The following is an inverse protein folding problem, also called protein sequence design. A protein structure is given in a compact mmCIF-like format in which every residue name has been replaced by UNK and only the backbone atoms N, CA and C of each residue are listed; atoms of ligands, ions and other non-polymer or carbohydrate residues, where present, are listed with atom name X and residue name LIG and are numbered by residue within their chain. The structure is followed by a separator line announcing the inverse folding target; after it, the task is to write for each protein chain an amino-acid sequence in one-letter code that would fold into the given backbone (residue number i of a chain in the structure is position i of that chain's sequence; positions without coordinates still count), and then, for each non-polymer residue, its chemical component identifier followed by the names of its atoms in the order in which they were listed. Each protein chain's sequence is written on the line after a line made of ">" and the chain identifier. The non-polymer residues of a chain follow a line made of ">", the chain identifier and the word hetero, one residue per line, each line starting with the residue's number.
data_IF_298556489065
#
_entry.id   IF_298556489065
#
_cell.length_a   1.000
_cell.length_b   1.000
_cell.length_c   1.000
_cell.angle_alpha   90.00
_cell.angle_beta   90.00
_cell.angle_gamma   90.00
#
_symmetry.space_group_name_H-M   'P 1'
#
loop_
_entity.id
_entity.type
_entity.pdbx_description
1 polymer ?
#
# COMPACT_ATOMS: atom_id res chain seq x y z
N UNK A 1 10.87 2.49 -11.78
CA UNK A 1 10.28 3.70 -11.11
C UNK A 1 9.20 3.58 -11.55
N UNK A 2 8.00 4.31 -10.82
CA UNK A 2 6.70 4.65 -11.03
C UNK A 2 6.65 6.24 -11.03
N UNK A 3 6.14 7.34 -11.53
CA UNK A 3 5.59 8.41 -11.47
C UNK A 3 4.41 8.50 -11.70
N UNK A 4 3.40 9.50 -11.04
CA UNK A 4 2.19 9.38 -10.39
C UNK A 4 2.27 10.85 -10.16
N UNK A 5 1.02 11.25 -11.75
CA UNK A 5 0.64 12.62 -12.07
C UNK A 5 -0.16 13.15 -12.02
N UNK A 6 -0.39 14.34 -10.89
CA UNK A 6 -2.31 14.92 -10.74
C UNK A 6 -2.71 14.06 -11.35
N UNK A 7 -3.27 12.82 -10.21
CA UNK A 7 -3.76 11.91 -10.35
C UNK A 7 -4.94 11.64 -9.42
N UNK A 8 -6.28 11.81 -10.07
CA UNK A 8 -7.59 11.78 -9.28
C UNK A 8 -8.53 10.67 -9.45
N UNK A 9 -9.03 10.40 -8.30
CA UNK A 9 -10.28 9.31 -8.36
C UNK A 9 -11.86 9.62 -7.75
N UNK A 10 -12.31 9.83 -8.64
CA UNK A 10 -14.20 9.90 -8.00
C UNK A 10 -14.97 9.06 -8.40
N UNK A 11 -15.85 8.25 -7.32
CA UNK A 11 -16.73 7.55 -7.26
C UNK A 11 -17.82 7.44 -7.22
N UNK A 12 -19.24 8.06 -8.27
CA UNK A 12 -20.35 7.83 -7.80
C UNK A 12 -20.58 9.81 -7.07
N UNK A 13 -19.75 10.20 -7.58
CA UNK A 13 -20.16 11.82 -7.30
C UNK A 13 -18.90 12.34 -6.08
N UNK A 14 -18.38 11.43 -5.42
CA UNK A 14 -17.66 11.48 -4.05
C UNK A 14 -16.24 11.29 -4.74
N UNK A 15 -15.09 12.20 -4.41
CA UNK A 15 -13.78 12.07 -4.70
C UNK A 15 -12.84 11.57 -3.72
N UNK A 16 -11.95 10.56 -4.02
CA UNK A 16 -11.21 9.17 -3.10
C UNK A 16 -10.36 10.23 -2.67
N UNK A 17 -9.35 10.68 -3.64
CA UNK A 17 -8.33 11.37 -3.47
C UNK A 17 -8.08 12.38 -4.73
N UNK A 18 -7.43 13.22 -4.83
CA UNK A 18 -7.31 14.56 -5.61
C UNK A 18 -5.81 15.41 -6.14
N UNK A 19 -5.26 15.31 -7.24
CA UNK A 19 -4.14 15.65 -7.39
C UNK A 19 -2.67 15.35 -6.42
N UNK A 20 -2.92 14.10 -6.67
CA UNK A 20 -1.99 13.28 -6.37
C UNK A 20 -0.56 12.96 -7.03
N UNK A 21 0.26 13.44 -6.73
CA UNK A 21 1.91 13.72 -7.51
C UNK A 21 3.01 12.62 -5.97
N UNK A 22 3.47 11.73 -6.94
CA UNK A 22 4.05 10.73 -6.21
C UNK A 22 5.12 9.99 -6.95
N UNK A 23 6.29 9.87 -6.58
CA UNK A 23 7.58 9.10 -7.62
C UNK A 23 8.10 8.10 -6.26
N UNK A 24 7.86 6.77 -6.86
CA UNK A 24 8.25 5.77 -6.37
C UNK A 24 10.04 4.92 -7.10
N UNK A 25 10.57 4.97 -6.32
CA UNK A 25 12.20 4.56 -6.73
C UNK A 25 12.51 2.96 -6.29
N UNK A 26 13.11 2.25 -7.05
CA UNK A 26 13.40 0.78 -6.63
C UNK A 26 14.29 1.53 -5.58
N UNK A 27 14.61 -0.06 -4.80
CA UNK A 27 15.69 0.00 -3.87
C UNK A 27 14.84 0.72 -2.66
N UNK A 28 13.48 0.52 -2.53
CA UNK A 28 12.93 1.04 -1.82
C UNK A 28 11.41 0.77 -1.23
N UNK A 29 10.81 0.05 0.04
CA UNK A 29 10.08 -0.20 0.21
C UNK A 29 8.68 1.32 0.91
N UNK A 30 7.66 1.11 0.47
CA UNK A 30 6.78 2.05 0.58
C UNK A 30 5.75 1.63 1.52
N UNK A 31 5.70 2.24 2.69
CA UNK A 31 4.13 1.37 3.41
C UNK A 31 2.86 2.74 2.99
N UNK A 32 1.93 2.00 2.71
CA UNK A 32 0.53 2.21 2.16
C UNK A 32 -0.19 2.56 3.52
N UNK A 33 -0.69 3.54 3.76
CA UNK A 33 -1.56 3.68 5.44
C UNK A 33 -2.60 4.58 5.19
N UNK A 34 -3.72 4.11 6.28
CA UNK A 34 -4.99 5.30 6.00
C UNK A 34 -6.08 4.68 6.82
N UNK A 35 -6.99 4.55 6.70
CA UNK A 35 -8.31 4.53 7.85
C UNK A 35 -9.12 3.84 6.70
N UNK A 36 -9.77 2.61 7.14
CA UNK A 36 -10.85 1.75 6.82
C UNK A 36 -11.39 2.55 5.49
N UNK A 37 -11.55 2.23 4.38
CA UNK A 37 -12.55 3.04 3.43
C UNK A 37 -11.82 4.50 2.52
N UNK A 38 -10.22 4.44 2.80
CA UNK A 38 -9.37 5.50 2.65
C UNK A 38 -9.10 5.84 1.27
N UNK A 39 -8.96 4.21 0.42
CA UNK A 39 -8.86 3.62 -0.41
C UNK A 39 -7.33 3.65 -0.83
N UNK A 40 -6.89 2.64 -0.21
CA UNK A 40 -5.21 2.19 0.10
C UNK A 40 -5.51 0.93 -1.08
N UNK A 41 -6.10 0.19 -1.08
CA UNK A 41 -6.56 -0.91 -1.94
C UNK A 41 -6.64 -0.72 -3.64
N UNK A 42 -7.41 0.30 -3.16
CA UNK A 42 -7.93 1.21 -4.70
C UNK A 42 -6.72 1.50 -5.27
N UNK A 43 -6.15 1.82 -4.64
CA UNK A 43 -4.70 2.94 -5.25
C UNK A 43 -3.55 1.86 -5.42
N UNK A 44 -3.53 0.66 -4.67
CA UNK A 44 -2.62 -0.41 -5.20
C UNK A 44 -3.51 -1.17 -6.84
N UNK A 45 -4.52 -0.84 -6.53
CA UNK A 45 -5.42 -1.12 -8.10
C UNK A 45 -5.44 -0.73 -9.53
N UNK A 46 -5.02 0.76 -9.00
CA UNK A 46 -5.11 1.85 -10.30
C UNK A 46 -3.55 1.45 -10.82
N UNK A 47 -2.40 1.78 -9.44
CA UNK A 47 -1.02 1.33 -9.93
C UNK A 47 -0.87 0.11 -10.68
N UNK A 48 -1.88 -0.96 -10.50
CA UNK A 48 -1.44 -2.37 -11.21
C UNK A 48 -2.32 -2.41 -12.41
N UNK A 49 -3.04 -1.27 -12.36
CA UNK A 49 -3.62 -1.22 -14.32
C UNK A 49 -5.19 -1.78 -13.92
N UNK A 50 -5.26 -2.46 -13.11
CA UNK A 50 -7.00 -2.91 -12.29
C UNK A 50 -7.79 -2.40 -12.37
N UNK A 51 -7.86 -0.50 -12.19
CA UNK A 51 -8.91 -0.14 -12.53
C UNK A 51 -8.17 1.65 -12.98
N UNK A 52 -9.15 2.17 -14.05
CA UNK A 52 -9.05 3.16 -13.98
C UNK A 52 -8.95 4.60 -13.42
N UNK A 53 -8.39 5.86 -13.71
CA UNK A 53 -8.60 6.72 -12.99
C UNK A 53 -9.22 7.68 -13.22
N UNK A 54 -9.67 8.71 -12.83
CA UNK A 54 -10.54 9.88 -13.21
C UNK A 54 -9.73 10.62 -13.98
N UNK A 55 -8.63 11.59 -13.40
CA UNK A 55 -7.86 12.43 -14.09
C UNK A 55 -6.19 11.89 -13.41
N UNK A 56 -5.10 12.47 -14.57
CA UNK A 56 -3.81 12.44 -14.22
C UNK A 56 -2.75 11.45 -14.81
N UNK A 57 -1.97 10.61 -15.07
CA UNK A 57 -0.54 9.97 -15.49
C UNK A 57 -0.49 9.04 -14.50
N UNK A 58 0.00 7.83 -15.15
CA UNK A 58 0.75 7.11 -14.29
C UNK A 58 1.85 6.33 -15.87
N UNK A 59 3.65 6.65 -15.15
CA UNK A 59 3.80 6.33 -15.89
C UNK A 59 4.92 5.11 -15.18
N UNK A 60 4.74 3.86 -15.79
CA UNK A 60 5.55 2.67 -15.39
C UNK A 60 6.48 2.10 -16.44
N UNK A 61 8.00 2.09 -16.64
CA UNK A 61 8.57 1.17 -17.80
C UNK A 61 8.06 -0.18 -18.12
N UNK A 62 7.72 -0.25 -19.22
CA UNK A 62 7.15 -1.38 -19.79
C UNK A 62 8.14 -2.63 -19.85
N UNK A 63 9.33 -2.89 -19.74
CA UNK A 63 10.37 -3.64 -19.03
C UNK A 63 11.03 -3.91 -17.69
N UNK A 64 9.83 -3.74 -17.15
CA UNK A 64 10.55 -4.14 -15.54
C UNK A 64 8.63 -4.75 -15.32
N UNK A 65 8.80 -5.93 -14.85
CA UNK A 65 8.39 -6.90 -14.73
C UNK A 65 7.18 -6.54 -13.32
N UNK A 66 5.58 -5.97 -13.07
CA UNK A 66 5.00 -5.83 -12.18
C UNK A 66 4.63 -7.10 -11.23
N UNK A 67 4.70 -7.53 -10.09
CA UNK A 67 4.11 -8.31 -9.44
C UNK A 67 2.72 -7.74 -8.33
N UNK A 68 1.68 -8.77 -8.42
CA UNK A 68 0.70 -8.05 -7.51
C UNK A 68 0.04 -9.58 -7.10
N UNK A 69 0.03 -8.88 -5.12
CA UNK A 69 -0.42 -10.14 -4.34
C UNK A 69 -1.70 -10.14 -4.68
N UNK A 70 -2.49 -11.31 -5.22
CA UNK A 70 -3.69 -11.73 -5.83
C UNK A 70 -4.67 -11.88 -4.59
N UNK A 71 -5.71 -11.73 -5.02
CA UNK A 71 -6.99 -12.12 -3.55
C UNK A 71 -7.54 -12.92 -3.74
N UNK A 72 -7.76 -13.58 -4.54
CA UNK A 72 -8.91 -14.74 -5.20
C UNK A 72 -7.85 -15.80 -5.70
N UNK A 73 -7.62 -16.52 -4.65
CA UNK A 73 -6.99 -17.84 -4.30
C UNK A 73 -7.59 -18.84 -4.98
N UNK A 74 -8.87 -18.82 -5.36
CA UNK A 74 -9.41 -19.91 -5.50
C UNK A 74 -9.34 -20.10 -7.60
N UNK A 75 -8.92 -18.91 -7.90
CA UNK A 75 -8.36 -19.18 -9.29
C UNK A 75 -7.85 -20.43 -9.92
N UNK A 76 -6.93 -20.61 -8.88
CA UNK A 76 -5.58 -21.54 -9.53
C UNK A 76 -5.65 -23.32 -8.20
N UNK A 77 -7.15 -23.09 -7.96
CA UNK A 77 -8.01 -24.55 -7.25
C UNK A 77 -7.05 -25.90 -8.43
N UNK A 78 -6.99 -25.81 -9.75
CA UNK A 78 -7.39 -26.71 -10.18
C UNK A 78 -5.93 -26.72 -10.86
N UNK A 79 -4.73 -26.05 -10.05
CA UNK A 79 -3.23 -26.12 -10.52
C UNK A 79 -2.81 -26.53 -9.60
N UNK A 80 -1.45 -27.60 -9.29
CA UNK A 80 -0.76 -27.78 -7.83
C UNK A 80 0.41 -26.38 -7.61
N UNK A 81 0.62 -26.23 -6.14
CA UNK A 81 1.08 -25.44 -5.46
C UNK A 81 2.20 -25.33 -6.44
N UNK A 82 3.33 -25.83 -6.79
CA UNK A 82 4.37 -25.29 -7.68
C UNK A 82 3.89 -24.97 -8.76
N UNK A 83 3.13 -25.74 -9.59
CA UNK A 83 2.69 -24.79 -11.04
C UNK A 83 2.50 -23.43 -10.52
N UNK A 84 1.35 -23.00 -9.53
CA UNK A 84 0.86 -21.85 -8.86
C UNK A 84 1.28 -20.68 -8.57
N UNK A 85 2.71 -21.24 -8.18
CA UNK A 85 4.08 -20.04 -7.95
C UNK A 85 4.61 -19.96 -9.32
N UNK A 86 5.09 -20.68 -9.69
CA UNK A 86 5.52 -20.62 -11.16
C UNK A 86 4.76 -19.62 -12.53
N UNK A 87 3.82 -19.47 -11.85
CA UNK A 87 2.53 -18.58 -13.24
C UNK A 87 2.71 -17.31 -12.42
N UNK A 88 2.90 -16.84 -11.27
CA UNK A 88 3.80 -15.57 -11.11
C UNK A 88 5.06 -14.97 -12.09
N UNK A 89 5.52 -15.91 -12.43
CA UNK A 89 5.91 -15.32 -13.84
C UNK A 89 5.37 -15.83 -14.97
N UNK A 90 4.57 -15.34 -15.70
CA UNK A 90 3.41 -16.00 -16.90
C UNK A 90 4.60 -16.58 -17.91
N UNK A 91 5.50 -15.34 -18.62
CA UNK A 91 6.42 -15.83 -19.44
C UNK A 91 7.36 -17.14 -19.39
N UNK A 92 7.63 -17.40 -18.05
CA UNK A 92 8.08 -18.49 -17.83
C UNK A 92 7.54 -19.74 -17.85
N UNK A 93 6.18 -19.47 -17.50
CA UNK A 93 4.99 -20.70 -17.29
C UNK A 93 4.47 -21.12 -19.16
N UNK A 94 4.87 -20.23 -19.49
CA UNK A 94 4.13 -20.23 -20.76
C UNK A 94 5.40 -20.80 -21.57
N UNK A 95 6.23 -20.48 -21.40
CA UNK A 95 7.61 -21.31 -22.48
C UNK A 95 7.35 -23.15 -21.45
N UNK A 96 7.43 -23.09 -20.62
CA UNK A 96 7.59 -24.31 -20.02
C UNK A 96 6.43 -25.41 -20.59
N UNK A 97 5.13 -24.70 -20.83
CA UNK A 97 4.11 -25.58 -21.03
C UNK A 97 4.31 -25.62 -23.01
N UNK A 98 4.99 -24.60 -23.62
CA UNK A 98 5.41 -24.37 -25.02
C UNK A 98 6.38 -25.91 -25.08
N UNK A 99 7.50 -25.82 -24.46
CA UNK A 99 8.67 -26.65 -24.53
C UNK A 99 7.73 -28.39 -24.50
N UNK A 100 7.12 -28.61 -23.36
CA UNK A 100 6.38 -29.65 -22.95
C UNK A 100 5.60 -30.14 -23.63
N UNK A 101 5.00 -29.41 -24.62
CA UNK A 101 4.10 -29.85 -25.47
C UNK A 101 4.55 -29.89 -27.12
N UNK A 102 6.21 -29.53 -27.24
CA UNK A 102 6.68 -29.49 -28.33
C UNK A 102 7.45 -30.30 -28.55
N UNK A 103 7.68 -30.98 -27.45
CA UNK A 103 8.44 -32.05 -26.98
C UNK A 103 8.02 -33.36 -27.13
N UNK A 104 6.74 -33.55 -26.82
CA UNK A 104 5.51 -34.35 -26.56
C UNK A 104 5.15 -34.41 -27.81
N UNK A 105 5.38 -34.14 -29.45
CA UNK A 105 5.46 -33.89 -30.50
C UNK A 105 5.64 -35.40 -31.04
N UNK A 106 4.68 -36.69 -31.65
CA UNK A 106 5.35 -38.11 -32.48
C UNK A 106 6.52 -37.46 -33.57
N UNK A 107 5.98 -36.35 -34.43
CA UNK A 107 6.72 -35.86 -35.52
C UNK A 107 7.25 -34.34 -35.13
N UNK A 108 8.54 -34.56 -34.94
CA UNK A 108 9.43 -34.14 -34.60
C UNK A 108 9.54 -33.33 -35.79
N UNK A 109 10.00 -31.62 -36.32
CA UNK A 109 10.28 -31.29 -37.38
C UNK A 109 12.10 -30.62 -37.07
N UNK A 110 12.52 -30.49 -38.52
CA UNK A 110 13.76 -29.60 -38.15
C UNK A 110 13.20 -27.77 -37.51
N UNK A 111 12.15 -27.30 -38.21
CA UNK A 111 11.36 -26.26 -37.73
C UNK A 111 11.21 -26.06 -36.14
N UNK A 112 10.56 -27.35 -35.53
CA UNK A 112 10.05 -27.54 -34.13
C UNK A 112 11.90 -27.44 -33.68
N UNK A 113 12.98 -27.80 -34.05
CA UNK A 113 14.17 -27.72 -33.10
C UNK A 113 14.81 -26.61 -33.70
N UNK A 114 14.41 -25.65 -34.29
CA UNK A 114 15.12 -24.42 -33.84
C UNK A 114 13.69 -23.37 -33.26
N UNK A 115 12.69 -23.57 -32.94
CA UNK A 115 11.70 -23.52 -32.35
C UNK A 115 11.94 -23.65 -30.72
N UNK A 116 12.57 -24.80 -30.79
CA UNK A 116 12.99 -25.73 -29.35
C UNK A 116 14.25 -25.08 -28.59
N UNK A 117 14.91 -24.68 -29.86
CA UNK A 117 16.46 -23.11 -29.03
C UNK A 117 16.21 -22.38 -28.73
N UNK A 118 14.48 -21.26 -29.23
CA UNK A 118 14.94 -20.13 -28.71
C UNK A 118 14.35 -20.21 -27.91
N UNK A 119 12.95 -21.32 -27.38
CA UNK A 119 12.49 -21.46 -26.23
C UNK A 119 13.50 -21.55 -24.97
N UNK A 120 14.42 -22.58 -25.00
CA UNK A 120 15.32 -22.68 -24.68
C UNK A 120 16.28 -21.75 -24.10
N UNK A 121 16.51 -20.55 -25.35
CA UNK A 121 17.26 -19.50 -24.64
C UNK A 121 16.78 -18.93 -24.12
N UNK A 122 15.29 -18.40 -24.01
CA UNK A 122 14.34 -17.77 -23.53
C UNK A 122 14.21 -18.14 -21.85
N UNK A 123 14.38 -19.36 -21.81
CA UNK A 123 14.18 -19.92 -20.68
C UNK A 123 15.17 -20.03 -19.15
N UNK A 124 16.32 -20.18 -20.47
CA UNK A 124 17.80 -19.63 -19.07
C UNK A 124 18.37 -18.53 -19.48
N UNK A 125 17.62 -17.60 -20.02
CA UNK A 125 17.53 -15.64 -19.53
C UNK A 125 16.86 -15.81 -18.32
N UNK A 126 15.53 -16.46 -18.59
CA UNK A 126 15.04 -16.10 -16.72
C UNK A 126 15.12 -17.05 -15.77
N UNK A 127 16.05 -18.05 -15.86
CA UNK A 127 16.84 -18.83 -14.36
C UNK A 127 15.88 -19.99 -14.80
N UNK A 128 14.92 -20.17 -15.60
CA UNK A 128 13.82 -21.61 -15.68
C UNK A 128 14.33 -22.61 -15.07
N UNK A 129 15.88 -23.03 -15.36
CA UNK A 129 16.35 -24.35 -14.54
C UNK A 129 16.16 -24.08 -13.36
N UNK A 130 16.03 -22.94 -12.59
CA UNK A 130 16.19 -22.93 -11.35
C UNK A 130 15.50 -22.53 -9.81
N UNK A 131 14.03 -22.45 -11.32
CA UNK A 131 12.74 -21.77 -11.31
C UNK A 131 12.18 -23.03 -10.29
N UNK A 132 12.12 -24.06 -10.01
CA UNK A 132 11.37 -25.12 -8.76
C UNK A 132 12.48 -24.44 -7.37
N UNK A 133 13.68 -25.08 -7.72
CA UNK A 133 14.59 -24.64 -6.70
C UNK A 133 14.02 -23.36 -6.01
N UNK A 134 14.10 -22.44 -6.74
CA UNK A 134 13.52 -21.03 -6.31
C UNK A 134 12.02 -21.15 -5.74
N UNK A 135 11.06 -21.85 -6.12
CA UNK A 135 9.83 -22.14 -5.34
C UNK A 135 9.77 -22.97 -4.10
N UNK A 136 10.75 -23.77 -4.52
CA UNK A 136 10.44 -24.78 -3.04
C UNK A 136 11.11 -23.64 -1.92
N UNK A 137 12.26 -23.19 -2.05
CA UNK A 137 12.72 -22.12 -1.09
C UNK A 137 11.61 -21.17 -0.31
N UNK A 138 11.23 -20.11 -1.74
CA UNK A 138 9.57 -19.26 -1.45
C UNK A 138 8.75 -20.03 -0.02
N UNK A 139 8.25 -21.11 -0.92
CA UNK A 139 7.51 -22.26 0.22
C UNK A 139 7.87 -22.48 1.61
N UNK A 140 9.03 -23.00 1.40
CA UNK A 140 9.23 -23.47 2.90
C UNK A 140 9.37 -22.41 3.34
N UNK A 141 10.16 -21.16 3.38
CA UNK A 141 10.39 -19.92 4.05
C UNK A 141 9.07 -19.48 4.27
N UNK A 142 7.45 -19.45 3.80
CA UNK A 142 6.54 -19.02 4.02
C UNK A 142 5.69 -20.14 4.73
N UNK A 143 6.65 -21.36 5.58
CA UNK A 143 6.33 -22.42 6.46
C UNK A 143 5.23 -23.47 5.45
N UNK A 144 5.11 -23.92 4.24
CA UNK A 144 4.54 -24.54 3.44
C UNK A 144 5.83 -25.88 3.02
N UNK A 145 5.21 -27.18 3.62
CA UNK A 145 6.52 -27.78 3.49
C UNK A 145 5.99 -28.69 2.87
N UNK A 146 7.29 -29.66 2.27
CA UNK A 146 7.78 -30.33 0.54
C UNK A 146 6.65 -31.10 0.35
N UNK A 147 6.18 -32.03 1.28
CA UNK A 147 5.70 -32.73 0.84
C UNK A 147 3.79 -32.38 0.07
N UNK A 148 3.63 -30.56 0.18
CA UNK A 148 2.19 -29.80 0.18
C UNK A 148 2.83 -28.81 -1.65
N UNK A 149 4.00 -29.31 -1.58
CA UNK A 149 4.58 -28.18 -3.45
C UNK A 149 3.70 -29.17 -4.49
N UNK A 150 3.67 -30.11 -5.01
CA UNK A 150 2.90 -30.92 -5.49
C UNK A 150 1.58 -31.19 -5.73
N UNK A 151 0.72 -31.09 -4.22
CA UNK A 151 -0.26 -31.04 -3.94
C UNK A 151 -1.45 -30.42 -5.03
N UNK A 152 -2.13 -30.19 -5.55
CA UNK A 152 -3.48 -29.12 -5.35
C UNK A 152 -3.72 -28.39 -4.71
N UNK A 153 -3.99 -26.93 -5.25
CA UNK A 153 -4.13 -25.69 -4.78
C UNK A 153 -6.20 -26.24 -3.99
N UNK A 154 -6.91 -26.99 -4.28
CA UNK A 154 -8.10 -27.10 -3.74
C UNK A 154 -7.77 -28.11 -2.42
N UNK A 155 -6.84 -28.59 -2.46
CA UNK A 155 -6.42 -29.69 -0.89
C UNK A 155 -6.17 -29.10 -0.12
N UNK A 156 -5.24 -27.48 0.06
CA UNK A 156 -4.77 -26.82 1.08
C UNK A 156 -6.32 -26.32 1.53
N UNK A 157 -5.77 -25.88 2.97
CA UNK A 157 -6.50 -24.91 3.62
C UNK A 157 -6.42 -23.42 3.02
N UNK A 158 -7.37 -22.68 3.88
CA UNK A 158 -7.51 -21.21 3.26
C UNK A 158 -6.01 -20.13 3.69
N UNK A 159 -5.59 -20.47 4.89
CA UNK A 159 -3.75 -20.16 5.14
C UNK A 159 -3.13 -20.18 4.49
N UNK A 160 -2.94 -21.71 3.62
CA UNK A 160 -1.77 -21.69 3.53
C UNK A 160 -2.16 -21.30 1.87
N UNK A 161 -3.12 -21.40 1.38
CA UNK A 161 -3.47 -20.93 -0.40
C UNK A 161 -3.16 -19.61 -0.03
N UNK A 162 -3.50 -18.60 1.09
CA UNK A 162 -2.66 -17.37 0.99
C UNK A 162 -1.31 -17.37 0.66
N UNK A 163 -0.44 -18.13 1.60
CA UNK A 163 0.96 -18.12 1.73
C UNK A 163 1.27 -18.67 0.29
N UNK A 164 0.87 -19.63 -0.30
CA UNK A 164 0.93 -19.79 -1.86
C UNK A 164 1.15 -18.72 -3.04
N UNK A 165 -0.17 -17.77 -2.75
CA UNK A 165 -0.23 -16.67 -3.44
C UNK A 165 0.84 -16.20 -3.35
N UNK A 166 1.01 -15.88 -2.03
CA UNK A 166 2.23 -14.68 -1.77
C UNK A 166 3.93 -15.04 -1.89
N UNK A 167 3.74 -16.47 -2.74
CA UNK A 167 5.24 -16.74 -2.97
C UNK A 167 4.94 -16.79 -4.56
N UNK A 168 4.07 -16.71 -4.88
CA UNK A 168 3.61 -16.85 -6.34
C UNK A 168 3.74 -14.85 -6.78
N UNK A 169 3.32 -13.92 -6.28
CA UNK A 169 3.95 -12.65 -6.07
C UNK A 169 5.14 -12.17 -6.18
N UNK A 170 5.90 -12.98 -4.94
CA UNK A 170 7.57 -12.67 -5.01
C UNK A 170 8.33 -13.53 -5.93
N UNK A 171 7.94 -14.46 -6.72
CA UNK A 171 8.80 -15.32 -7.65
C UNK A 171 9.35 -14.73 -8.51
N UNK A 172 10.74 -15.54 -8.67
CA UNK A 172 10.66 -14.69 -10.06
C UNK A 172 11.81 -13.22 -10.43
N UNK A 173 11.70 -13.22 -8.94
CA UNK A 173 12.16 -11.32 -8.67
C UNK A 173 11.88 -10.06 -9.15
N UNK A 174 10.16 -10.13 -9.54
CA UNK A 174 9.78 -9.05 -9.74
C UNK A 174 10.49 -7.52 -9.86
N UNK A 175 10.49 -6.96 -10.54
CA UNK A 175 11.13 -5.24 -10.31
C UNK A 175 10.23 -4.32 -9.59
N UNK A 176 8.74 -4.58 -9.39
CA UNK A 176 8.25 -4.17 -8.92
C UNK A 176 7.13 -5.06 -7.89
N UNK A 177 6.85 -4.76 -6.73
CA UNK A 177 6.01 -5.75 -6.08
C UNK A 177 4.61 -5.10 -5.05
N UNK A 178 3.73 -5.22 -5.31
CA UNK A 178 2.21 -4.40 -4.95
C UNK A 178 1.50 -5.86 -3.91
N UNK A 179 1.73 -4.97 -2.96
CA UNK A 179 1.06 -6.47 -1.89
C UNK A 179 0.10 -5.82 -1.17
N UNK A 180 -1.11 -5.80 -0.60
CA UNK A 180 -2.37 -5.62 0.13
C UNK A 180 -2.63 -6.51 1.07
N UNK A 181 -1.75 -6.66 2.25
CA UNK A 181 -2.28 -6.65 3.51
C UNK A 181 -1.48 -7.99 3.63
N UNK A 182 0.10 -8.28 3.37
CA UNK A 182 0.69 -9.53 3.05
C UNK A 182 0.92 -10.44 4.25
N UNK A 183 0.58 -9.82 5.56
CA UNK A 183 0.85 -10.05 6.95
C UNK A 183 -0.50 -10.83 7.22
N UNK A 184 -1.26 -10.50 6.47
CA UNK A 184 -2.62 -11.53 7.31
C UNK A 184 -2.80 -12.94 6.76
N UNK A 185 -3.36 -13.76 7.96
CA UNK A 185 -3.31 -14.98 8.25
C UNK A 185 -2.05 -16.12 7.89
N UNK A 186 -0.88 -14.99 7.98
CA UNK A 186 0.63 -15.07 8.15
C UNK A 186 1.03 -15.68 9.57
N UNK A 187 1.54 -16.42 10.16
CA UNK A 187 2.62 -16.80 11.24
C UNK A 187 3.60 -15.82 11.65
N UNK A 188 3.71 -15.98 12.94
CA UNK A 188 4.95 -15.30 13.19
C UNK A 188 6.79 -15.47 12.28
N UNK A 189 6.32 -16.78 12.57
CA UNK A 189 8.19 -16.99 11.31
C UNK A 189 8.00 -16.99 9.93
N UNK A 190 6.27 -16.56 9.35
CA UNK A 190 6.60 -16.55 7.72
C UNK A 190 6.53 -14.97 7.96
N UNK A 191 5.94 -14.50 9.11
CA UNK A 191 6.06 -12.60 8.84
C UNK A 191 7.70 -12.31 9.12
N UNK A 192 8.48 -12.67 9.99
CA UNK A 192 9.96 -12.80 10.16
C UNK A 192 10.80 -13.03 8.31
N UNK A 193 10.08 -14.03 8.16
CA UNK A 193 10.81 -14.32 6.68
C UNK A 193 10.32 -13.75 5.58
N UNK A 194 9.34 -12.86 5.51
CA UNK A 194 8.85 -12.20 4.94
C UNK A 194 9.36 -10.66 4.85
N UNK A 195 9.79 -10.28 6.21
CA UNK A 195 10.57 -9.01 6.33
C UNK A 195 11.78 -9.16 5.90
N UNK A 196 12.43 -9.95 6.52
CA UNK A 196 14.08 -10.67 5.88
C UNK A 196 13.89 -10.57 4.31
N UNK A 197 13.57 -11.01 3.76
CA UNK A 197 12.89 -10.83 2.03
C UNK A 197 12.51 -9.76 1.12
N UNK A 198 11.90 -8.73 2.17
CA UNK A 198 11.98 -7.42 1.34
C UNK A 198 12.66 -6.47 1.88
N UNK A 199 13.44 -6.87 3.13
CA UNK A 199 15.07 -6.23 3.19
C UNK A 199 15.80 -6.12 2.27
N UNK A 200 16.27 -7.52 2.10
CA UNK A 200 16.90 -7.78 1.05
C UNK A 200 16.46 -7.72 -0.69
N UNK A 201 15.41 -6.65 -0.82
CA UNK A 201 14.66 -6.76 -2.38
C UNK A 201 15.20 -5.82 -2.51
N UNK A 202 15.78 -5.51 -4.19
CA UNK A 202 16.68 -4.43 -4.11
C UNK A 202 15.91 -3.84 -5.50
N UNK A 203 14.44 -4.11 -5.74
CA UNK A 203 13.27 -3.79 -6.24
C UNK A 203 12.49 -2.56 -5.85
N UNK A 204 10.95 -2.14 -6.33
CA UNK A 204 10.19 -1.43 -5.91
C UNK A 204 9.07 -2.54 -5.00
N UNK A 205 9.41 -1.95 -3.89
CA UNK A 205 8.06 -2.45 -2.90
C UNK A 205 6.97 -1.26 -2.24
N UNK A 206 5.84 -2.10 -2.62
CA UNK A 206 4.66 -1.12 -2.26
C UNK A 206 3.35 -1.71 -1.24
N UNK A 207 3.73 -1.80 -0.08
CA UNK A 207 2.34 -2.39 0.84
C UNK A 207 1.52 -1.87 1.65
N UNK A 208 0.62 -2.16 1.42
CA UNK A 208 -0.41 -1.91 2.33
C UNK A 208 -0.24 -2.95 3.54
N UNK A 209 -0.25 -2.28 4.68
CA UNK A 209 -0.46 -2.93 5.92
C UNK A 209 -1.26 -2.25 6.88
N UNK A 210 -1.74 -2.82 8.29
CA UNK A 210 -2.15 -2.64 9.41
C UNK A 210 -0.66 -2.70 10.70
N UNK A 211 -0.43 -3.60 10.69
CA UNK A 211 0.72 -4.18 11.32
C UNK A 211 1.85 -3.04 11.63
N UNK A 212 2.21 -2.18 12.80
CA UNK A 212 3.04 -1.58 12.71
C UNK A 212 4.26 -1.88 13.09
N UNK A 213 4.81 -3.07 13.55
CA UNK A 213 5.49 -3.64 13.57
C UNK A 213 6.70 -3.49 12.45
N UNK A 214 5.68 -4.65 11.34
CA UNK A 214 6.10 -4.91 9.55
C UNK A 214 6.44 -3.45 8.97
N UNK A 215 5.35 -2.50 9.46
CA UNK A 215 5.64 -1.24 8.50
C UNK A 215 6.94 -0.76 8.65
N UNK A 216 7.38 -0.81 10.27
CA UNK A 216 8.43 -0.38 10.89
C UNK A 216 9.93 -0.71 10.49
N UNK A 217 9.66 -2.40 10.53
CA UNK A 217 10.85 -2.89 9.78
C UNK A 217 11.21 -3.10 8.32
N UNK A 218 10.58 -2.92 7.64
CA UNK A 218 10.74 -3.15 5.84
C UNK A 218 10.06 -1.63 5.48
N UNK A 219 9.98 -0.81 6.04
CA UNK A 219 9.52 0.63 5.31
C UNK A 219 10.58 1.48 5.24
N UNK A 220 10.78 2.29 3.97
CA UNK A 220 11.68 3.46 4.03
C UNK A 220 11.01 4.63 4.05
N UNK A 221 9.52 4.70 3.68
CA UNK A 221 8.68 5.81 3.04
C UNK A 221 7.39 5.37 3.98
N UNK A 222 6.49 6.11 4.20
CA UNK A 222 5.17 6.15 4.32
C UNK A 222 4.46 6.57 3.30
N UNK A 223 3.21 6.34 3.01
CA UNK A 223 2.76 6.97 2.10
C UNK A 223 0.98 7.39 2.82
N UNK A 224 0.59 8.11 2.95
CA UNK A 224 -0.67 8.86 4.15
C UNK A 224 -1.99 8.62 3.03
N UNK A 225 -2.65 7.80 3.11
CA UNK A 225 -3.93 8.41 2.81
C UNK A 225 -4.92 9.25 3.53
N UNK A 226 -4.97 10.48 3.67
CA UNK A 226 -5.80 11.14 4.67
C UNK A 226 -6.47 12.49 3.79
N UNK A 227 -7.82 13.10 3.99
CA UNK A 227 -8.26 13.59 3.94
C UNK A 227 -8.41 14.17 2.24
N UNK A 228 -8.81 13.23 1.57
CA UNK A 228 -8.88 12.78 0.08
C UNK A 228 -7.88 13.48 -0.57
N UNK A 229 -6.60 13.36 0.23
CA UNK A 229 -5.10 13.69 -0.78
C UNK A 229 -4.14 12.07 -0.03
N UNK A 230 -3.08 12.30 -0.78
CA UNK A 230 -2.10 11.19 -0.45
C UNK A 230 -0.68 11.77 -0.25
N UNK A 231 -0.26 12.09 0.63
CA UNK A 231 1.27 12.21 1.18
C UNK A 231 2.40 11.40 1.75
N UNK A 232 3.32 11.50 0.80
CA UNK A 232 4.60 10.43 1.10
C UNK A 232 5.67 11.26 2.15
N UNK A 233 6.12 10.48 3.46
CA UNK A 233 7.08 10.79 4.02
C UNK A 233 8.47 9.90 4.16
N UNK A 234 9.46 10.33 3.97
CA UNK A 234 10.59 9.48 4.14
C UNK A 234 10.43 9.21 5.46
N UNK A 235 10.90 8.07 5.59
CA UNK A 235 11.24 7.41 6.93
C UNK A 235 10.08 6.23 7.38
N UNK A 236 10.44 5.53 8.32
CA UNK A 236 9.22 4.69 8.77
C UNK A 236 8.30 4.86 9.34
N UNK A 237 7.31 3.95 10.21
CA UNK A 237 5.67 4.25 10.50
C UNK A 237 6.16 4.82 11.98
N UNK A 238 6.95 4.86 13.00
CA UNK A 238 7.42 5.76 13.76
C UNK A 238 7.06 7.09 13.71
N UNK A 239 8.47 7.72 12.55
CA UNK A 239 8.75 8.45 12.16
C UNK A 239 7.79 9.84 11.87
N UNK A 240 7.10 8.71 10.76
CA UNK A 240 5.52 9.46 10.38
C UNK A 240 4.70 10.01 11.41
N UNK A 241 4.69 8.93 12.53
CA UNK A 241 3.43 8.87 13.66
C UNK A 241 3.86 10.49 14.45
N UNK A 242 5.20 10.52 14.59
CA UNK A 242 5.88 11.28 15.59
C UNK A 242 5.62 12.67 14.66
N UNK A 243 6.06 12.70 13.35
CA UNK A 243 5.86 13.80 12.58
C UNK A 243 4.48 14.64 12.26
N UNK A 244 2.89 13.18 12.09
CA UNK A 244 1.93 13.26 12.16
C UNK A 244 1.55 14.25 13.62
N UNK A 245 1.58 14.00 14.64
CA UNK A 245 1.46 14.05 16.02
C UNK A 245 1.76 16.05 15.76
N UNK A 246 3.27 16.06 15.39
CA UNK A 246 3.15 17.17 15.87
C UNK A 246 2.93 18.54 14.38
N UNK A 247 3.00 17.72 13.72
CA UNK A 247 1.94 18.70 12.23
C UNK A 247 0.62 19.32 12.98
N UNK A 248 0.36 18.20 13.71
CA UNK A 248 -1.44 18.54 13.96
C UNK A 248 -1.64 18.91 15.18
N UNK A 249 -0.86 19.30 16.03
CA UNK A 249 -0.14 20.18 17.46
C UNK A 249 -0.44 21.68 16.68
N UNK A 250 0.79 21.86 15.72
CA UNK A 250 1.42 23.03 15.68
C UNK A 250 -0.08 23.89 14.67
N UNK A 251 -1.00 22.70 14.06
CA UNK A 251 -1.89 23.50 13.26
C UNK A 251 -2.94 24.04 14.50
N UNK A 252 -3.16 22.65 15.39
CA UNK A 252 -4.56 23.50 16.43
C UNK A 252 -3.52 24.67 17.24
N UNK A 253 -2.26 24.71 17.38
CA UNK A 253 -1.82 26.23 18.23
C UNK A 253 -2.10 27.40 16.74
N UNK A 254 -2.15 27.28 15.89
CA UNK A 254 -1.67 28.02 14.70
C UNK A 254 -3.87 28.59 14.44
N UNK A 255 -4.60 27.66 14.81
CA UNK A 255 -5.74 28.10 14.55
C UNK A 255 -6.05 28.33 15.71
N UNK A 256 -6.02 28.53 16.56
CA UNK A 256 -5.93 29.12 18.49
C UNK A 256 -5.66 30.44 18.13
N UNK A 257 -4.32 30.06 18.09
CA UNK A 257 -4.00 31.81 18.04
C UNK A 257 -4.89 32.80 16.46
N UNK A 258 -5.03 32.25 16.07
CA UNK A 258 -6.41 32.97 14.64
C UNK A 258 -7.34 33.24 15.15
N UNK A 259 -8.46 32.38 15.87
CA UNK A 259 -9.25 32.07 16.75
C UNK A 259 -9.24 33.74 18.18
N UNK A 260 -8.22 33.16 18.06
CA UNK A 260 -8.05 34.77 19.69
C UNK A 260 -8.06 35.98 18.89
N UNK A 261 -7.44 36.15 17.70
CA UNK A 261 -7.41 36.93 16.83
C UNK A 261 -8.29 37.63 16.23
N UNK A 262 -9.05 36.64 15.88
CA UNK A 262 -10.50 37.15 14.94
C UNK A 262 -11.28 37.51 16.19
N UNK A 263 -11.58 36.85 17.63
CA UNK A 263 -12.07 37.49 18.56
C UNK A 263 -11.96 38.80 19.00
N UNK A 264 -10.51 39.22 19.16
CA UNK A 264 -9.84 40.57 19.52
C UNK A 264 -10.43 41.63 18.91
N UNK A 265 -10.30 41.18 17.53
CA UNK A 265 -10.59 41.86 16.04
C UNK A 265 -11.90 42.24 15.74
N UNK A 266 -12.96 41.22 16.18
CA UNK A 266 -14.58 41.29 16.18
C UNK A 266 -14.95 42.01 17.64
N UNK A 267 -14.20 41.75 19.10
CA UNK A 267 -14.65 42.76 20.02
C UNK A 267 -14.45 44.34 19.83
N UNK A 268 -13.22 44.74 19.38
CA UNK A 268 -12.54 45.99 18.77
C UNK A 268 -13.93 46.62 17.40
N UNK A 269 -14.00 45.81 16.84
CA UNK A 269 -14.98 46.73 15.80
C UNK A 269 -16.28 46.59 16.41
N UNK A 270 -16.99 45.82 17.05
CA UNK A 270 -18.39 45.93 17.75
C UNK A 270 -17.79 47.40 19.04
N UNK A 271 -16.84 47.60 19.74
CA UNK A 271 -16.34 48.86 20.37
C UNK A 271 -16.79 49.90 19.89
N UNK A 272 -16.17 49.96 18.83
CA UNK A 272 -15.82 50.98 18.21
C UNK A 272 -16.56 51.65 17.10
N UNK A 273 -17.03 50.65 16.49
CA UNK A 273 -18.13 50.64 15.15
C UNK A 273 -18.87 51.95 15.03
N UNK A 274 -19.80 52.71 16.58
CA UNK A 274 -20.22 53.61 16.56
C UNK A 274 -19.74 54.82 16.76
N UNK A 275 -18.41 55.02 17.39
CA UNK A 275 -17.39 55.70 17.37
C UNK A 275 -16.62 56.68 15.88
N UNK A 276 -17.51 58.12 15.51
CA UNK A 276 -16.57 58.96 14.71
C UNK A 276 -15.48 59.15 14.70
N UNK A 277 -14.88 59.31 15.61
CA UNK A 277 -12.97 59.25 15.74
C UNK A 277 -12.72 58.16 15.21
N UNK A 278 -12.65 56.95 15.63
CA UNK A 278 -11.94 55.56 15.61
C UNK A 278 -12.81 54.95 14.55
N UNK A 279 -13.52 54.88 13.38
CA UNK A 279 -14.43 54.73 12.55
C UNK A 279 -13.72 54.13 11.49
N UNK A 280 -12.63 54.88 11.00
CA UNK A 280 -11.20 54.08 10.21
C UNK A 280 -10.62 53.44 10.39
N UNK A 281 -10.41 53.39 12.23
CA UNK A 281 -9.36 51.81 12.32
C UNK A 281 -10.27 50.80 12.57
N UNK A 282 -11.92 51.08 12.82
CA UNK A 282 -12.97 50.03 12.73
C UNK A 282 -12.82 49.57 11.31
N UNK A 283 -12.70 50.18 9.94
CA UNK A 283 -13.10 50.06 8.58
C UNK A 283 -11.79 49.29 8.34
N UNK A 284 -10.57 49.69 9.03
CA UNK A 284 -9.50 48.91 8.35
C UNK A 284 -9.10 47.28 9.00
N UNK A 285 -9.44 47.33 10.56
CA UNK A 285 -9.85 46.45 11.11
C UNK A 285 -10.97 45.01 10.77
N UNK A 286 -11.76 45.80 9.93
CA UNK A 286 -13.30 45.05 9.23
C UNK A 286 -12.38 43.88 7.84
N UNK A 287 -11.19 45.03 7.44
CA UNK A 287 -10.37 44.25 6.09
C UNK A 287 -9.56 43.43 6.38
N UNK A 288 -9.13 43.60 7.71
CA UNK A 288 -8.12 42.45 8.12
C UNK A 288 -8.67 41.09 8.81
N UNK A 289 -10.15 41.44 9.20
CA UNK A 289 -11.35 40.00 9.75
C UNK A 289 -11.10 39.56 8.39
N UNK A 290 -12.32 40.27 7.49
CA UNK A 290 -12.01 39.78 5.76
C UNK A 290 -10.94 38.89 5.42
N UNK A 291 -10.09 39.04 5.84
CA UNK A 291 -8.59 38.36 5.45
C UNK A 291 -8.46 37.17 5.87
N UNK A 292 -8.45 37.61 7.03
CA UNK A 292 -8.18 36.01 8.52
C UNK A 292 -9.23 34.72 8.23
N UNK A 293 -9.00 33.97 7.37
CA UNK A 293 -10.05 32.82 7.09
C UNK A 293 -9.16 31.73 8.26
N UNK A 294 -10.14 31.35 9.30
CA UNK A 294 -9.44 29.69 10.14
C UNK A 294 -9.48 28.73 8.95
N UNK A 295 -8.02 28.16 8.80
CA UNK A 295 -8.27 27.25 7.90
C UNK A 295 -9.41 25.92 8.65
N UNK A 296 -9.94 25.59 8.07
CA UNK A 296 -10.92 24.63 8.57
C UNK A 296 -10.08 23.33 8.72
N UNK A 297 -9.58 22.72 9.84
CA UNK A 297 -9.32 21.67 9.99
C UNK A 297 -9.66 20.42 9.33
N UNK A 298 -9.35 19.76 8.28
CA UNK A 298 -10.14 19.02 7.54
C UNK A 298 -10.54 17.53 9.03
N UNK A 299 -12.25 17.10 8.82
CA UNK A 299 -11.90 16.49 9.80
C UNK A 299 -11.51 14.83 9.30
N UNK A 300 -10.08 14.58 10.22
CA UNK A 300 -9.22 12.98 9.76
C UNK A 300 -10.45 11.81 9.52
N UNK A 301 -10.21 10.78 8.51
CA UNK A 301 -11.20 10.05 8.57
C UNK A 301 -10.34 8.82 9.26
N UNK A 302 -9.74 9.15 9.95
CA UNK A 302 -9.23 8.60 11.53
C UNK A 302 -9.57 9.15 12.46
N UNK A 303 -10.85 8.74 12.81
CA UNK A 303 -11.91 8.49 13.65
C UNK A 303 -11.85 7.47 14.79
N UNK A 304 -10.84 6.91 15.66
CA UNK A 304 -11.07 6.46 16.81
C UNK A 304 -12.15 6.36 17.66
N UNK A 305 -12.85 5.44 18.02
CA UNK A 305 -14.51 5.30 18.40
C UNK A 305 -13.84 5.60 20.18
N UNK A 306 -13.85 6.47 20.45
CA UNK A 306 -13.69 6.55 22.28
C UNK A 306 -15.20 6.16 23.05
N UNK A 307 -14.63 5.16 23.48
CA UNK A 307 -16.00 5.23 24.50
C UNK A 307 -15.98 4.96 25.81
N UNK A 308 -16.39 6.08 26.45
CA UNK A 308 -16.49 6.70 27.98
C UNK A 308 -16.92 5.66 28.69
N UNK A 309 -16.25 4.88 29.30
CA UNK A 309 -16.63 4.57 30.62
C UNK A 309 -16.62 5.37 31.51
N UNK A 310 -18.25 5.69 31.85
CA UNK A 310 -18.45 6.23 33.29
C UNK A 310 -19.08 5.41 34.13
N UNK A 311 -18.57 5.59 35.46
CA UNK A 311 -18.82 4.36 36.38
C UNK A 311 -20.23 4.62 36.71
N UNK A 312 -20.83 3.96 37.40
CA UNK A 312 -22.40 4.20 37.87
C UNK A 312 -21.96 4.72 39.30
N UNK A 313 -20.85 4.55 40.33
CA UNK A 313 -20.24 4.92 41.11
C UNK A 313 -18.96 5.87 41.71
N UNK A 314 -19.06 6.15 42.73
CA UNK A 314 -17.10 6.60 42.51
C UNK A 314 -16.54 5.47 43.29
N UNK A 315 -15.98 4.76 42.66
CA UNK A 315 -14.81 3.79 42.96
C UNK A 315 -13.59 4.25 43.70
N UNK A 316 -13.09 3.62 44.23
CA UNK A 316 -12.25 4.01 45.30
C UNK A 316 -10.45 3.74 44.68
N UNK A 317 -9.26 3.65 45.22
CA UNK A 317 -8.02 4.38 44.87
C UNK A 317 -7.69 2.46 44.47
N UNK A 318 -8.51 1.40 45.43
CA UNK A 318 -8.34 0.35 45.08
C UNK A 318 -9.20 -0.28 43.83
N UNK A 319 -9.32 -1.01 42.91
CA UNK A 319 -10.24 -1.24 41.82
C UNK A 319 -10.04 -3.04 41.83
N UNK A 320 -8.68 -3.21 41.69
CA UNK A 320 -8.26 -4.87 41.68
C UNK A 320 -7.05 -5.28 41.90
N UNK A 321 -6.90 -5.97 42.97
CA UNK A 321 -5.47 -6.73 42.94
C UNK A 321 -5.78 -7.90 42.61
N UNK A 322 -4.17 -8.12 42.18
CA UNK A 322 -4.10 -9.43 40.99
C UNK A 322 -2.77 -10.02 41.76
#
# INVERSE_FOLDING_TARGET
>A
MITVTNLSLQFGGSKLFNDVNLKFVPGNCYGVIGANGAGKSTFLKILSGEIDYTTGEISIPSNIRMSVLQQDHFKYDDYTVMETVIMGNERLYEIMKEKDALYAKEDFTDEDGVKASVLEGEFAEMNGWDAETEVAQLLQGLGIGSVLHYSYMRDLNGGDKVKVMLAQALFGRPGIILLDEPTNNLDIESVTWLEDFLLDFEGLVIVVSHDRHFLNTVCTHIVDIDYKKIKMYVGNYDFWYESSQLMQQLMRDQNRKREDKIKDLQNFIQRFSANKSKSKQATSRRKLLEKLEVEEMPSSSRRYPFVKFTPDREVGNEILTV
#
